data_IF_939822086558
#
_entry.id   IF_939822086558
#
_cell.length_a   1.000
_cell.length_b   1.000
_cell.length_c   1.000
_cell.angle_alpha   90.00
_cell.angle_beta   90.00
_cell.angle_gamma   90.00
#
_symmetry.space_group_name_H-M   'P 1'
#
loop_
_entity.id
_entity.type
_entity.pdbx_description
1 polymer ?
#
# COMPACT_ATOMS: atom_id res chain seq x y z
N UNK A 1 2.23 2.68 -10.13
CA UNK A 1 3.02 2.40 -9.18
C UNK A 1 3.44 3.79 -8.81
N UNK A 2 2.78 4.67 -8.33
CA UNK A 2 3.12 5.72 -7.67
C UNK A 2 3.70 5.63 -6.44
N UNK A 3 4.52 5.16 -6.15
CA UNK A 3 5.03 3.86 -4.59
C UNK A 3 5.87 3.38 -5.00
N UNK A 4 7.43 3.90 -4.41
CA UNK A 4 8.31 2.79 -3.95
C UNK A 4 8.20 1.65 -3.43
N UNK A 5 8.81 1.13 -2.64
CA UNK A 5 8.78 -0.13 -2.25
C UNK A 5 8.11 0.15 -0.75
N UNK A 6 6.98 -0.88 -0.29
CA UNK A 6 6.28 -1.02 0.90
C UNK A 6 6.17 -2.36 1.58
N UNK A 7 6.67 -3.37 1.24
CA UNK A 7 6.48 -4.55 1.59
C UNK A 7 7.95 -5.03 1.77
N UNK A 8 8.13 -6.16 2.41
CA UNK A 8 9.15 -7.48 2.10
C UNK A 8 8.98 -8.20 3.25
N UNK A 9 9.42 -9.81 2.91
CA UNK A 9 9.55 -10.92 3.52
C UNK A 9 11.38 -10.33 3.97
N UNK A 10 11.36 -10.94 5.48
CA UNK A 10 12.77 -10.21 5.95
C UNK A 10 13.37 -11.71 5.91
N UNK A 11 14.40 -11.80 6.33
CA UNK A 11 15.01 -12.92 6.70
C UNK A 11 14.95 -13.79 7.79
N UNK A 12 14.73 -13.19 8.83
CA UNK A 12 13.84 -13.82 9.85
C UNK A 12 12.40 -14.27 9.89
N UNK A 13 11.91 -14.27 8.89
CA UNK A 13 10.44 -14.96 8.54
C UNK A 13 10.40 -16.14 8.51
N UNK A 14 9.22 -17.06 9.05
CA UNK A 14 9.37 -18.09 8.70
C UNK A 14 8.72 -18.67 7.49
N UNK A 15 9.69 -19.48 6.73
CA UNK A 15 9.58 -19.20 4.89
C UNK A 15 8.44 -19.92 4.32
N UNK A 16 7.57 -20.95 5.46
CA UNK A 16 6.48 -21.97 5.16
C UNK A 16 5.22 -20.67 5.43
N UNK A 17 5.45 -19.90 6.26
CA UNK A 17 4.83 -18.67 6.39
C UNK A 17 3.69 -17.33 5.89
N UNK A 18 4.94 -17.12 4.93
CA UNK A 18 5.24 -15.94 3.84
C UNK A 18 5.04 -16.45 2.96
N UNK A 19 5.28 -17.69 2.58
CA UNK A 19 4.86 -18.42 1.17
C UNK A 19 3.27 -17.95 0.56
N UNK A 20 3.52 -16.91 -0.57
CA UNK A 20 1.97 -16.73 -1.18
C UNK A 20 2.18 -15.14 -0.85
N UNK A 21 2.34 -14.72 0.42
CA UNK A 21 2.15 -13.52 0.85
C UNK A 21 3.42 -12.43 0.37
N UNK A 22 3.03 -10.88 0.02
CA UNK A 22 3.74 -10.14 0.17
C UNK A 22 5.16 -9.09 1.24
N UNK A 23 5.02 -10.54 2.26
CA UNK A 23 5.95 -9.71 3.28
C UNK A 23 5.06 -8.80 3.92
N UNK A 24 6.01 -7.90 4.76
CA UNK A 24 5.41 -7.08 5.98
C UNK A 24 5.94 -5.67 5.60
N UNK A 25 4.76 -4.86 5.83
CA UNK A 25 5.03 -3.23 5.79
C UNK A 25 6.32 -2.95 6.43
N UNK A 26 6.84 -2.02 5.90
CA UNK A 26 8.05 -0.76 6.00
C UNK A 26 7.45 -0.54 7.48
N UNK A 27 8.39 -0.20 8.25
CA UNK A 27 8.02 0.56 9.58
C UNK A 27 7.43 2.14 9.17
N UNK A 28 8.25 2.69 8.43
CA UNK A 28 8.42 4.14 7.78
C UNK A 28 7.02 4.27 6.70
N UNK A 29 6.05 3.19 6.31
CA UNK A 29 5.08 3.36 5.93
C UNK A 29 3.86 2.62 6.53
N UNK A 30 2.60 3.26 6.01
CA UNK A 30 1.35 2.46 6.62
C UNK A 30 0.73 2.20 5.10
N UNK A 31 0.02 1.38 5.63
CA UNK A 31 -1.03 0.96 4.67
C UNK A 31 -2.27 0.17 5.15
N UNK A 32 -3.39 0.46 4.40
CA UNK A 32 -4.65 0.05 4.72
C UNK A 32 -5.23 -0.44 3.47
N UNK A 33 -6.47 -1.20 3.96
CA UNK A 33 -7.24 -1.92 2.70
C UNK A 33 -8.36 -1.13 2.91
N UNK A 34 -8.95 -0.37 1.50
CA UNK A 34 -10.15 0.23 1.32
C UNK A 34 -11.15 -0.38 0.81
N UNK A 35 -12.39 0.43 0.49
CA UNK A 35 -13.69 0.04 -0.49
C UNK A 35 -13.34 1.03 -1.65
N UNK A 36 -14.67 0.96 -2.39
CA UNK A 36 -14.61 2.22 -3.53
C UNK A 36 -15.46 3.54 -2.69
N UNK A 37 -15.51 3.37 -1.59
CA UNK A 37 -15.85 5.37 -0.95
C UNK A 37 -14.47 5.52 0.01
N UNK A 38 -13.76 4.58 -0.01
CA UNK A 38 -12.53 5.39 1.08
C UNK A 38 -12.31 4.51 2.39
N UNK A 39 -13.40 4.11 2.90
CA UNK A 39 -13.42 3.33 3.88
C UNK A 39 -12.36 2.19 4.34
N UNK A 40 -11.81 1.90 5.86
CA UNK A 40 -11.48 0.57 6.17
C UNK A 40 -12.28 -0.50 6.07
N UNK A 41 -12.20 -1.79 5.17
CA UNK A 41 -12.88 -2.67 4.97
C UNK A 41 -12.28 -3.53 6.21
N UNK A 42 -13.02 -4.57 6.67
CA UNK A 42 -12.99 -5.08 8.14
C UNK A 42 -11.63 -6.16 7.72
N UNK A 43 -11.16 -6.54 8.70
CA UNK A 43 -9.83 -7.48 8.95
C UNK A 43 -10.10 -8.82 8.24
N UNK A 44 -9.33 -9.27 7.15
CA UNK A 44 -9.95 -10.63 6.58
C UNK A 44 -10.08 -10.05 5.14
N UNK A 45 -11.00 -9.07 4.81
CA UNK A 45 -12.18 -9.20 3.54
C UNK A 45 -10.93 -8.22 2.36
N UNK A 46 -11.31 -8.98 1.19
CA UNK A 46 -11.22 -7.78 0.21
C UNK A 46 -10.97 -6.20 -0.07
N UNK A 47 -9.80 -5.67 -0.28
CA UNK A 47 -10.22 -4.16 -0.72
C UNK A 47 -9.27 -3.69 -1.78
N UNK A 48 -8.92 -2.17 -1.76
CA UNK A 48 -8.02 -1.91 -2.40
C UNK A 48 -6.46 -1.11 -1.69
N UNK A 49 -5.47 -1.51 -1.91
CA UNK A 49 -4.43 -0.62 -1.01
C UNK A 49 -4.22 0.74 -0.62
N UNK A 50 -4.70 1.08 -0.09
CA UNK A 50 -3.78 2.60 0.02
C UNK A 50 -2.64 2.77 0.90
N UNK A 51 -1.44 3.41 0.48
CA UNK A 51 -0.53 3.84 1.13
C UNK A 51 -0.27 5.24 1.61
N UNK A 52 0.53 5.24 2.65
CA UNK A 52 0.81 6.62 3.17
C UNK A 52 2.24 6.45 3.66
N UNK A 53 3.48 7.29 3.61
CA UNK A 53 4.79 7.08 4.41
C UNK A 53 5.66 8.33 2.67
N UNK A 54 6.67 8.26 3.03
CA UNK A 54 8.10 8.78 2.25
C UNK A 54 8.27 8.37 0.64
N UNK A 55 7.76 7.12 0.94
CA UNK A 55 7.35 6.61 -0.54
C UNK A 55 6.29 6.56 -1.61
N UNK A 56 5.81 7.44 -1.07
CA UNK A 56 5.07 8.09 -1.93
C UNK A 56 5.16 9.35 -2.77
N UNK A 57 4.74 9.18 -4.11
CA UNK A 57 5.65 10.06 -5.22
C UNK A 57 4.09 11.55 -5.08
N UNK A 58 4.91 12.57 -5.05
CA UNK A 58 3.61 13.30 -4.77
C UNK A 58 3.17 14.05 -6.08
N UNK A 59 2.64 13.44 -6.78
CA UNK A 59 1.77 13.41 -8.07
C UNK A 59 2.44 13.13 -9.41
N UNK A 60 1.85 12.73 -10.85
CA UNK A 60 1.72 12.85 -12.02
C UNK A 60 2.15 14.14 -12.22
N UNK A 61 3.57 14.56 -13.01
CA UNK A 61 3.93 16.01 -13.71
C UNK A 61 2.72 16.00 -14.98
N UNK A 62 2.29 17.37 -14.71
CA UNK A 62 1.09 17.81 -15.71
C UNK A 62 -0.28 17.14 -15.82
N UNK A 63 -0.72 16.34 -14.89
CA UNK A 63 -1.86 15.56 -15.14
C UNK A 63 -2.72 15.86 -13.28
N UNK A 64 -3.50 16.86 -13.57
CA UNK A 64 -3.82 17.28 -12.26
C UNK A 64 -5.42 16.81 -12.11
N UNK A 65 -5.73 15.65 -13.15
CA UNK A 65 -7.21 14.83 -13.00
C UNK A 65 -6.58 13.30 -12.55
N UNK A 66 -5.23 12.81 -12.66
CA UNK A 66 -4.69 11.76 -12.23
C UNK A 66 -4.75 12.13 -10.81
N UNK A 67 -4.18 13.57 -10.35
CA UNK A 67 -3.57 13.64 -9.11
C UNK A 67 -4.62 13.59 -8.10
N UNK A 68 -5.74 13.69 -8.67
CA UNK A 68 -6.94 13.95 -7.46
C UNK A 68 -7.44 12.67 -7.72
N UNK A 69 -7.51 12.13 -8.53
CA UNK A 69 -8.10 10.48 -8.20
C UNK A 69 -7.22 9.53 -7.36
N UNK A 70 -5.81 9.69 -7.44
CA UNK A 70 -4.80 8.88 -6.77
C UNK A 70 -4.15 9.23 -5.81
N UNK A 71 -4.22 10.58 -5.36
CA UNK A 71 -3.64 11.44 -3.93
C UNK A 71 -4.61 11.94 -3.47
N UNK A 72 -5.27 11.36 -2.59
CA UNK A 72 -6.28 12.09 -1.80
C UNK A 72 -5.91 12.11 -0.33
#
# INVERSE_FOLDING_TARGET
LETGFHSFTRLTDDPLKVNGTVGRCVDSMGLRMIDDDGNDVPFGEVGEIAAVGPSVHMGYLDNPAANRDSFT
#
